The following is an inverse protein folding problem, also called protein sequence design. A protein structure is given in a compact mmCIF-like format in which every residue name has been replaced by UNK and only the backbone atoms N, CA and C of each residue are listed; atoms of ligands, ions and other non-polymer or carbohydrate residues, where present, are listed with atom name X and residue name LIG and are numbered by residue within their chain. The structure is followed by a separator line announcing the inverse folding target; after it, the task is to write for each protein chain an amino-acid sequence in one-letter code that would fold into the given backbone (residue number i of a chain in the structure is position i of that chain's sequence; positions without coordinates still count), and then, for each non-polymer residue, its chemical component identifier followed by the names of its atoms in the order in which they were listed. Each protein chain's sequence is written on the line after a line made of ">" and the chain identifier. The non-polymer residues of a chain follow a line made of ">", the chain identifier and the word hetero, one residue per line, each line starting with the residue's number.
data_IF_542110837005
#
_entry.id   IF_542110837005
#
_cell.length_a   1.000
_cell.length_b   1.000
_cell.length_c   1.000
_cell.angle_alpha   90.00
_cell.angle_beta   90.00
_cell.angle_gamma   90.00
#
_symmetry.space_group_name_H-M   'P 1'
#
loop_
_entity.id
_entity.type
_entity.pdbx_description
1 polymer ?
#
# COMPACT_ATOMS: atom_id res chain seq x y z
N UNK A 1 -0.23 11.17 9.76
CA UNK A 1 -1.29 10.65 10.68
C UNK A 1 -0.31 9.22 11.12
N UNK A 2 -0.15 9.32 12.53
CA UNK A 2 0.25 8.69 13.10
C UNK A 2 -0.48 7.32 12.99
N UNK A 3 -0.40 6.25 12.19
CA UNK A 3 -1.36 5.11 12.10
C UNK A 3 -0.20 4.07 11.72
N UNK A 4 0.84 4.40 11.37
CA UNK A 4 1.86 3.18 10.70
C UNK A 4 1.98 2.00 11.51
N UNK A 5 2.06 2.04 13.01
CA UNK A 5 2.18 0.62 14.06
C UNK A 5 1.07 0.67 14.26
N UNK A 6 -0.46 0.76 14.05
CA UNK A 6 -1.80 0.29 13.93
C UNK A 6 -1.57 -0.61 12.70
N UNK A 7 -1.35 0.02 11.54
CA UNK A 7 -1.86 -0.81 10.04
C UNK A 7 -0.58 -1.94 10.66
N UNK A 8 0.84 -1.56 10.76
CA UNK A 8 2.00 -3.24 10.96
C UNK A 8 1.02 -3.94 11.63
N UNK A 9 0.94 -3.35 12.87
CA UNK A 9 0.10 -4.47 13.84
C UNK A 9 -1.02 -5.42 13.32
N UNK A 10 -1.86 -4.91 12.31
CA UNK A 10 -2.67 -5.55 11.92
C UNK A 10 -2.24 -6.22 10.76
N UNK A 11 -1.62 -6.29 10.38
CA UNK A 11 -0.78 -6.99 9.16
C UNK A 11 -0.14 -8.33 9.96
N UNK A 12 0.49 -8.07 11.00
CA UNK A 12 1.34 -9.02 11.25
C UNK A 12 0.55 -10.11 12.10
N UNK A 13 -0.86 -8.95 13.10
CA UNK A 13 -1.81 -10.30 13.82
C UNK A 13 -2.83 -11.13 12.68
N UNK A 14 -3.12 -10.58 11.17
CA UNK A 14 -3.77 -11.75 10.53
C UNK A 14 -2.71 -12.87 9.66
N UNK A 15 -1.12 -12.63 10.19
CA UNK A 15 -0.20 -13.83 10.07
C UNK A 15 0.34 -13.24 8.83
N UNK A 16 0.95 -11.91 8.08
CA UNK A 16 1.32 -11.47 7.31
C UNK A 16 2.71 -11.17 8.03
N UNK A 17 3.91 -11.40 7.04
CA UNK A 17 5.26 -10.93 7.59
C UNK A 17 5.74 -9.92 6.91
N UNK A 18 6.94 -9.13 7.68
CA UNK A 18 7.51 -7.81 6.92
C UNK A 18 8.56 -8.57 6.39
N UNK A 19 9.03 -8.35 4.98
CA UNK A 19 9.49 -9.17 4.63
C UNK A 19 11.11 -7.68 4.32
N UNK A 20 10.27 -6.37 4.04
CA UNK A 20 10.92 -5.38 3.23
C UNK A 20 9.79 -3.78 4.35
N UNK A 21 10.52 -2.87 4.76
CA UNK A 21 9.60 -1.54 4.74
C UNK A 21 11.32 -0.35 5.14
N UNK A 22 10.62 0.61 4.27
CA UNK A 22 11.18 1.54 4.69
C UNK A 22 10.47 3.18 4.69
N UNK A 23 10.71 4.08 5.23
CA UNK A 23 9.81 5.32 5.47
C UNK A 23 10.42 6.28 4.18
N UNK A 24 9.84 6.78 3.23
CA UNK A 24 10.43 7.49 2.61
C UNK A 24 9.26 8.53 1.74
N UNK A 25 10.21 9.95 1.24
CA UNK A 25 9.18 11.16 0.69
C UNK A 25 9.03 10.71 -0.75
N UNK A 26 8.19 10.59 -1.29
CA UNK A 26 8.08 10.50 -2.93
C UNK A 26 7.97 11.43 -3.30
N UNK A 27 9.07 11.53 -4.91
CA UNK A 27 9.17 12.61 -5.77
C UNK A 27 8.02 12.71 -6.50
N UNK A 28 7.30 13.86 -7.28
CA UNK A 28 6.35 13.32 -8.12
C UNK A 28 6.58 12.74 -9.24
N UNK A 29 7.88 12.60 -9.99
CA UNK A 29 7.89 11.44 -10.72
C UNK A 29 7.87 10.22 -10.27
N UNK A 30 8.72 9.86 -8.89
CA UNK A 30 8.52 8.53 -8.39
C UNK A 30 7.48 8.03 -8.14
N UNK A 31 6.40 9.13 -7.90
CA UNK A 31 4.34 8.59 -7.66
C UNK A 31 4.00 8.46 -8.86
N UNK A 32 4.24 9.47 -9.93
CA UNK A 32 3.66 9.02 -11.25
C UNK A 32 4.28 7.80 -12.04
N UNK A 33 5.11 7.44 -11.77
CA UNK A 33 6.00 5.88 -11.91
C UNK A 33 5.14 4.89 -11.45
N UNK A 34 5.05 4.88 -10.17
CA UNK A 34 3.78 3.77 -9.57
C UNK A 34 2.83 3.51 -9.84
N UNK A 35 2.37 4.86 -10.18
CA UNK A 35 0.64 4.80 -10.48
C UNK A 35 0.54 5.04 -11.90
N UNK A 36 1.44 4.46 -12.87
CA UNK A 36 1.24 4.82 -14.60
C UNK A 36 0.17 4.04 -14.98
N UNK A 37 -0.37 2.83 -14.47
CA UNK A 37 -1.66 2.23 -14.83
C UNK A 37 -2.90 2.98 -14.69
N UNK A 38 -2.81 4.14 -13.69
CA UNK A 38 -3.67 4.94 -13.74
C UNK A 38 -3.73 5.71 -14.18
N UNK A 39 -2.48 6.29 -15.11
CA UNK A 39 -2.26 7.43 -15.68
C UNK A 39 -3.58 8.13 -16.25
N UNK A 40 -4.43 7.22 -16.87
CA UNK A 40 -5.45 8.15 -17.43
C UNK A 40 -6.78 8.18 -16.50
N UNK A 41 -6.71 7.55 -15.41
CA UNK A 41 -8.30 8.01 -14.82
C UNK A 41 -7.80 9.17 -13.87
N UNK A 42 -9.31 9.61 -13.73
CA UNK A 42 -9.86 11.05 -13.10
C UNK A 42 -9.41 11.83 -11.87
N UNK A 43 -8.71 10.18 -11.20
CA UNK A 43 -8.24 10.51 -9.69
C UNK A 43 -6.62 10.57 -10.11
N UNK A 44 -6.19 10.61 -11.07
CA UNK A 44 -4.74 10.13 -10.98
C UNK A 44 -3.57 11.13 -10.39
N UNK A 45 -4.32 12.79 -10.90
CA UNK A 45 -3.51 13.94 -10.26
C UNK A 45 -3.70 14.26 -8.30
N UNK A 46 -5.09 13.47 -8.30
CA UNK A 46 -5.23 13.79 -6.90
C UNK A 46 -4.45 12.67 -5.80
N UNK A 47 -4.51 11.39 -6.20
CA UNK A 47 -3.48 10.48 -6.41
C UNK A 47 -2.15 10.75 -5.70
N UNK A 48 -1.31 11.23 -6.94
CA UNK A 48 -0.08 11.60 -7.12
C UNK A 48 -0.27 12.72 -6.03
N UNK A 49 -0.86 13.73 -5.73
CA UNK A 49 -0.48 14.67 -4.97
C UNK A 49 -0.46 14.46 -3.64
N UNK A 50 -1.52 13.16 -3.38
CA UNK A 50 -1.48 12.93 -1.86
C UNK A 50 -0.61 12.24 -1.69
N UNK A 51 0.12 10.98 -2.34
CA UNK A 51 1.09 10.08 -2.41
C UNK A 51 2.53 11.16 -2.03
N UNK A 52 2.55 12.38 -2.81
CA UNK A 52 3.94 13.27 -2.49
C UNK A 52 3.62 14.15 -1.40
N UNK A 53 2.06 14.69 -0.96
CA UNK A 53 2.03 15.34 0.17
C UNK A 53 3.18 15.45 1.68
N UNK A 54 3.57 14.12 2.27
CA UNK A 54 4.45 13.59 2.80
C UNK A 54 5.30 12.48 3.10
N UNK A 55 5.70 11.92 3.90
CA UNK A 55 6.32 10.55 4.11
C UNK A 55 5.25 9.22 4.21
N UNK A 56 5.68 8.19 3.32
CA UNK A 56 4.79 7.62 3.12
C UNK A 56 5.71 6.06 3.39
N UNK A 57 5.09 5.11 4.67
CA UNK A 57 5.49 3.56 4.74
C UNK A 57 5.57 3.15 3.32
N UNK A 58 7.11 2.34 2.98
CA UNK A 58 6.92 0.99 1.60
C UNK A 58 7.29 -0.09 2.17
N UNK A 59 6.47 -1.44 2.05
CA UNK A 59 6.20 -2.46 2.65
C UNK A 59 6.06 -4.05 1.45
N UNK A 60 7.12 -4.94 2.21
CA UNK A 60 6.72 -5.68 1.20
C UNK A 60 6.20 -6.95 2.98
N UNK A 61 5.29 -7.27 2.02
CA UNK A 61 4.27 -8.20 3.01
C UNK A 61 4.40 -9.81 2.46
N UNK A 62 5.01 -10.59 3.28
CA UNK A 62 5.02 -12.16 2.40
C UNK A 62 4.12 -13.20 3.31
N UNK A 63 3.38 -13.89 3.06
CA UNK A 63 2.59 -15.22 3.61
C UNK A 63 1.93 -15.84 3.12
N UNK A 64 1.24 -17.12 3.03
CA UNK A 64 0.19 -17.80 2.36
C UNK A 64 -0.93 -16.45 1.84
N UNK A 65 -1.18 -16.33 0.31
CA UNK A 65 -1.99 -15.78 -0.32
C UNK A 65 -2.18 -14.33 0.02
N UNK A 66 -0.98 -13.83 -0.03
CA UNK A 66 -0.48 -12.53 0.59
C UNK A 66 -0.98 -11.12 -0.26
N UNK A 67 -1.21 -11.38 -1.66
CA UNK A 67 -2.19 -10.03 -2.34
C UNK A 67 -3.81 -10.40 -1.60
N UNK A 68 -4.28 -11.25 -1.55
CA UNK A 68 -5.57 -11.47 -1.34
C UNK A 68 -6.20 -10.80 0.07
N UNK A 69 -5.08 -11.19 0.87
CA UNK A 69 -5.15 -11.44 2.64
C UNK A 69 -4.89 -9.73 2.31
N UNK A 70 -3.86 -9.30 1.50
CA UNK A 70 -3.81 -7.85 2.32
C UNK A 70 -5.09 -6.79 1.61
N UNK A 71 -5.21 -7.26 0.75
CA UNK A 71 -6.98 -6.61 0.36
C UNK A 71 -8.06 -6.98 0.66
N UNK A 72 -7.78 -7.86 1.13
CA UNK A 72 -9.31 -8.51 2.87
C UNK A 72 -9.22 -7.01 3.44
N UNK A 73 -7.71 -7.28 4.39
CA UNK A 73 -7.52 -5.97 5.36
C UNK A 73 -7.24 -4.79 5.02
N UNK A 74 -6.93 -4.74 3.69
CA UNK A 74 -7.62 -2.84 3.44
C UNK A 74 -8.96 -2.37 2.97
N UNK A 75 -9.71 -3.68 2.79
CA UNK A 75 -11.15 -3.24 2.66
C UNK A 75 -11.36 -2.59 0.65
N UNK A 76 -12.47 -2.08 0.70
CA UNK A 76 -12.79 -1.76 -0.67
C UNK A 76 -12.11 -0.18 -1.17
N UNK A 77 -11.99 0.19 -2.26
CA UNK A 77 -10.83 1.33 -2.13
C UNK A 77 -11.70 2.39 -1.83
N UNK A 78 -13.13 2.74 -2.13
CA UNK A 78 -14.09 3.62 -1.23
C UNK A 78 -14.54 3.16 -0.12
N UNK A 79 -13.72 4.19 0.85
CA UNK A 79 -13.96 3.98 2.35
C UNK A 79 -15.15 3.98 2.48
N UNK A 80 -16.40 4.68 2.19
CA UNK A 80 -17.74 4.41 2.39
C UNK A 80 -18.58 2.83 2.27
N UNK A 81 -17.71 2.04 1.38
CA UNK A 81 -18.21 0.85 0.67
C UNK A 81 -17.22 -0.26 1.62
N UNK A 82 -16.18 0.01 2.65
CA UNK A 82 -15.37 -0.77 3.03
C UNK A 82 -16.29 -1.30 4.05
N UNK A 83 -15.83 -2.39 4.13
CA UNK A 83 -16.40 -3.34 5.82
C UNK A 83 -15.80 -3.13 6.66
N UNK A 84 -16.59 -2.93 8.33
CA UNK A 84 -15.82 -2.27 9.36
C UNK A 84 -14.88 -3.30 9.80
N UNK A 85 -13.85 -2.76 10.58
CA UNK A 85 -13.02 -3.24 10.99
C UNK A 85 -11.70 -3.36 9.59
N UNK A 86 -11.95 -2.78 8.52
CA UNK A 86 -10.81 -2.35 7.43
C UNK A 86 -9.90 -1.75 7.45
N UNK A 87 -8.73 -1.74 7.01
CA UNK A 87 -7.96 -0.17 7.47
C UNK A 87 -8.48 0.71 6.80
N UNK A 88 -8.98 1.27 5.14
CA UNK A 88 -9.95 1.60 4.59
C UNK A 88 -11.11 2.67 5.54
N UNK A 89 -11.62 1.60 6.22
CA UNK A 89 -12.87 2.04 6.88
C UNK A 89 -11.99 2.63 8.03
N UNK A 90 -11.22 2.20 8.64
CA UNK A 90 -11.17 2.71 10.53
C UNK A 90 -9.71 4.04 9.69
N UNK A 91 -9.18 4.34 8.94
CA UNK A 91 -8.00 5.07 8.86
C UNK A 91 -8.57 6.08 7.51
N UNK A 92 -9.39 5.63 6.85
CA UNK A 92 -9.17 6.31 5.22
C UNK A 92 -10.38 7.78 5.55
N UNK A 93 -10.22 8.83 4.35
CA UNK A 93 -10.89 9.55 4.36
C UNK A 93 -11.63 9.77 2.87
N UNK A 94 -11.05 9.43 2.02
CA UNK A 94 -12.01 9.46 0.78
C UNK A 94 -10.92 8.17 -0.24
N UNK A 95 -11.47 7.90 -1.23
CA UNK A 95 -11.10 6.90 -2.41
C UNK A 95 -9.71 7.75 -2.66
N UNK A 96 -9.62 9.21 -2.64
CA UNK A 96 -8.21 9.61 -3.01
C UNK A 96 -6.82 9.79 -1.97
N UNK A 97 -8.18 10.03 -0.77
CA UNK A 97 -6.53 9.58 0.89
C UNK A 97 -7.59 8.77 1.26
N UNK A 98 -7.09 7.10 0.58
CA UNK A 98 -7.68 5.92 1.30
C UNK A 98 -6.55 5.10 2.12
N UNK A 99 -5.63 5.52 2.80
CA UNK A 99 -5.03 5.15 4.15
C UNK A 99 -3.90 4.39 3.31
N UNK A 100 -3.81 3.53 2.41
CA UNK A 100 -3.03 2.51 1.90
C UNK A 100 -3.20 1.85 0.67
N UNK A 101 -2.32 1.79 -0.29
CA UNK A 101 -2.19 0.97 -1.17
C UNK A 101 -1.71 -0.29 -1.37
N UNK A 102 -2.12 -1.70 -2.26
CA UNK A 102 -1.70 -2.72 -2.26
C UNK A 102 -1.95 -3.51 -3.79
N UNK A 103 -0.82 -3.87 -4.01
CA UNK A 103 -0.94 -4.88 -5.21
C UNK A 103 -2.02 -5.68 -5.44
N UNK A 104 -3.13 -5.84 -6.83
CA UNK A 104 -3.82 -6.04 -6.73
C UNK A 104 -3.52 -7.86 -7.43
N UNK A 105 -2.29 -7.91 -7.80
CA UNK A 105 -2.12 -9.54 -8.28
C UNK A 105 -0.48 -9.73 -7.65
N UNK A 106 0.01 -11.04 -7.97
CA UNK A 106 1.45 -11.23 -7.72
C UNK A 106 2.44 -10.89 -8.99
N UNK A 107 1.37 -10.57 -10.25
CA UNK A 107 2.15 -9.40 -11.16
C UNK A 107 2.42 -8.10 -10.50
N UNK A 108 1.58 -7.50 -10.44
CA UNK A 108 1.44 -6.15 -9.87
C UNK A 108 2.77 -6.46 -8.57
N UNK A 109 2.27 -6.90 -7.76
CA UNK A 109 3.46 -6.99 -6.90
C UNK A 109 4.82 -7.40 -7.02
N UNK A 110 4.92 -8.30 -8.15
CA UNK A 110 6.77 -8.35 -8.86
C UNK A 110 6.67 -7.18 -9.23
N UNK A 111 6.29 -6.18 -9.99
CA UNK A 111 6.53 -4.73 -10.73
C UNK A 111 6.54 -3.42 -9.52
N UNK A 112 6.22 -3.64 -8.71
CA UNK A 112 5.77 -2.54 -7.64
C UNK A 112 6.91 -2.92 -6.25
N UNK A 113 7.28 -4.21 -6.18
CA UNK A 113 8.25 -3.80 -5.37
C UNK A 113 9.77 -4.06 -6.19
N UNK A 114 9.70 -4.28 -7.00
CA UNK A 114 11.12 -4.53 -8.23
C UNK A 114 10.98 -2.50 -8.31
N UNK A 115 10.07 -1.94 -8.19
CA UNK A 115 10.11 -0.39 -8.53
C UNK A 115 10.60 0.57 -7.39
N UNK A 116 9.84 -0.28 -5.72
CA UNK A 116 10.83 0.32 -4.97
C UNK A 116 11.86 0.14 -4.35
N UNK A 117 12.06 -1.21 -3.86
CA UNK A 117 13.04 -1.91 -3.61
C UNK A 117 14.29 -2.71 -4.04
N UNK A 118 15.64 -2.40 -3.96
CA UNK A 118 16.79 -3.59 -4.36
C UNK A 118 16.13 -4.95 -3.60
N UNK A 119 17.10 -6.09 -4.53
CA UNK A 119 16.22 -7.69 -4.20
C UNK A 119 17.16 -7.71 -2.89
N UNK A 120 18.58 -7.17 -2.39
CA UNK A 120 19.03 -7.29 -1.12
C UNK A 120 18.16 -6.45 0.12
N UNK A 121 17.72 -5.75 -0.37
CA UNK A 121 16.31 -4.57 0.89
C UNK A 121 15.43 -5.74 1.02
N UNK A 122 15.27 -7.05 0.75
CA UNK A 122 13.57 -7.88 0.81
C UNK A 122 14.42 -9.24 1.42
N UNK A 123 13.93 -9.54 2.23
CA UNK A 123 14.67 -10.15 3.34
C UNK A 123 13.40 -11.57 3.31
N UNK A 124 13.75 -12.43 2.92
CA UNK A 124 12.42 -13.81 3.17
C UNK A 124 12.70 -14.21 4.52
N UNK A 125 11.71 -14.34 5.49
CA UNK A 125 11.48 -14.76 6.55
C UNK A 125 10.67 -16.35 7.25
N UNK A 126 10.69 -16.79 6.14
CA UNK A 126 9.64 -18.48 6.09
C UNK A 126 11.62 -19.01 7.20
#
# INVERSE_FOLDING_TARGET
>A
DNNIGNIVARFEKEGLRIAAMKLAKLSKEKAEGFYIEHKERPFFGSLVSFMTSGPVVLMVLEGENAVEKNRKIMGATNPANAEEGTLRKLYAKSIEANAVHGSDSLASADREINYFFDKNEVVARN
#
